data_IF_454180988355
#
_entry.id   IF_454180988355
#
_cell.length_a   1.000
_cell.length_b   1.000
_cell.length_c   1.000
_cell.angle_alpha   90.00
_cell.angle_beta   90.00
_cell.angle_gamma   90.00
#
_symmetry.space_group_name_H-M   'P 1'
#
loop_
_entity.id
_entity.type
_entity.pdbx_description
1 polymer ?
#
# COMPACT_ATOMS: atom_id res chain seq x y z
N UNK A 1 -5.18 57.48 -20.97
CA UNK A 1 -4.62 56.09 -21.24
C UNK A 1 -4.43 55.71 -19.48
N UNK A 2 -5.41 55.37 -18.77
CA UNK A 2 -5.26 54.73 -17.80
C UNK A 2 -5.11 53.16 -16.76
N UNK A 3 -3.55 53.42 -16.70
CA UNK A 3 -3.07 52.13 -15.97
C UNK A 3 -3.70 51.49 -14.91
N UNK A 4 -5.01 51.02 -14.59
CA UNK A 4 -5.24 50.58 -13.86
C UNK A 4 -4.70 48.74 -13.69
N UNK A 5 -3.56 49.14 -12.30
CA UNK A 5 -2.61 47.68 -11.96
C UNK A 5 -3.61 46.95 -10.67
N UNK A 6 -3.99 45.67 -11.38
CA UNK A 6 -5.11 44.94 -11.12
C UNK A 6 -4.19 44.84 -9.50
N UNK A 7 -4.88 44.93 -8.55
CA UNK A 7 -4.47 45.11 -7.18
C UNK A 7 -4.92 43.33 -6.98
N UNK A 8 -5.63 42.65 -7.35
CA UNK A 8 -5.68 41.49 -7.27
C UNK A 8 -4.97 40.19 -6.99
N UNK A 9 -3.86 41.00 -7.97
CA UNK A 9 -2.67 39.82 -8.87
C UNK A 9 -1.39 40.06 -7.68
N UNK A 10 -1.49 41.70 -6.99
CA UNK A 10 -0.40 41.72 -6.07
C UNK A 10 -0.98 41.03 -5.16
N UNK A 11 -1.94 41.34 -4.80
CA UNK A 11 -2.59 40.79 -3.34
C UNK A 11 -1.95 39.11 -3.37
N UNK A 12 -2.11 38.29 -4.16
CA UNK A 12 -2.01 36.95 -4.56
C UNK A 12 -0.55 36.57 -4.01
N UNK A 13 0.04 37.39 -5.10
CA UNK A 13 1.68 37.53 -4.77
C UNK A 13 2.78 37.53 -3.54
N UNK A 14 2.08 38.98 -2.89
CA UNK A 14 2.16 39.09 -1.88
C UNK A 14 2.08 37.81 -0.08
N UNK A 15 0.93 37.08 -0.57
CA UNK A 15 0.67 36.15 0.25
C UNK A 15 1.40 35.14 0.11
N UNK A 16 2.10 34.75 -1.09
CA UNK A 16 2.66 33.56 -1.12
C UNK A 16 4.08 33.79 -0.61
N UNK A 17 4.77 34.88 -1.42
CA UNK A 17 6.29 35.64 -0.45
C UNK A 17 6.04 35.01 1.21
N UNK A 18 4.84 35.75 1.74
CA UNK A 18 4.77 35.97 3.13
C UNK A 18 4.30 34.57 4.30
N UNK A 19 3.59 32.97 2.81
CA UNK A 19 3.92 31.67 3.37
C UNK A 19 5.47 30.85 3.19
N UNK A 20 5.77 31.26 2.45
CA UNK A 20 7.18 31.18 1.98
C UNK A 20 8.25 31.84 2.99
N UNK A 21 8.09 32.87 3.28
CA UNK A 21 8.79 33.42 4.90
C UNK A 21 8.62 32.92 5.70
N UNK A 22 7.51 32.81 6.49
CA UNK A 22 7.05 31.94 7.53
C UNK A 22 7.64 30.34 7.58
N UNK A 23 7.78 29.44 6.28
CA UNK A 23 8.40 28.38 6.05
C UNK A 23 10.23 28.67 6.30
N UNK A 24 10.59 29.74 5.94
CA UNK A 24 11.85 29.88 6.48
C UNK A 24 12.17 30.11 7.50
N UNK A 25 11.14 30.87 8.53
CA UNK A 25 11.67 31.20 9.89
C UNK A 25 10.92 30.17 11.16
N UNK A 26 10.34 29.58 10.98
CA UNK A 26 9.72 28.72 11.37
C UNK A 26 10.37 26.92 12.17
N UNK A 27 11.36 27.09 11.81
CA UNK A 27 12.66 25.82 12.28
C UNK A 27 13.07 26.08 13.27
N UNK A 28 12.23 26.93 15.20
CA UNK A 28 12.41 26.29 16.37
C UNK A 28 10.79 26.49 17.16
N UNK A 29 10.78 25.82 17.66
CA UNK A 29 9.79 26.05 18.91
C UNK A 29 8.18 25.08 18.34
N UNK A 30 7.94 23.60 18.83
CA UNK A 30 7.44 23.06 19.54
C UNK A 30 7.66 21.92 20.05
N UNK A 31 8.72 21.94 20.62
CA UNK A 31 8.56 20.47 21.26
C UNK A 31 7.97 20.59 22.77
N UNK A 32 6.73 20.00 23.05
CA UNK A 32 6.09 19.33 24.02
C UNK A 32 4.72 19.35 23.87
N UNK A 33 4.47 18.16 24.33
CA UNK A 33 2.61 17.55 25.01
C UNK A 33 1.88 17.68 24.13
N UNK A 34 1.78 16.12 23.68
CA UNK A 34 0.95 15.01 23.87
C UNK A 34 1.17 13.56 23.35
N UNK A 35 0.95 13.18 24.94
CA UNK A 35 0.67 11.47 25.07
C UNK A 35 -0.11 11.02 24.13
N UNK A 36 -0.20 10.19 23.08
CA UNK A 36 -1.38 9.79 22.46
C UNK A 36 -0.56 8.40 22.28
N UNK A 37 -0.86 6.91 22.88
CA UNK A 37 -0.51 5.95 22.86
C UNK A 37 -0.50 5.02 21.60
N UNK A 38 0.21 5.24 20.63
CA UNK A 38 0.00 5.14 19.05
C UNK A 38 0.90 3.24 19.54
N UNK A 39 0.20 2.82 19.02
CA UNK A 39 0.45 0.85 19.16
C UNK A 39 2.14 1.46 18.33
N UNK A 40 2.96 1.75 19.05
CA UNK A 40 4.80 0.86 18.84
C UNK A 40 4.28 -0.42 17.94
N UNK A 41 4.79 -0.78 17.01
CA UNK A 41 4.89 -2.12 16.34
C UNK A 41 6.57 -2.28 17.58
N UNK A 42 6.23 -3.10 18.42
CA UNK A 42 7.36 -3.18 19.60
C UNK A 42 8.77 -3.59 18.77
N UNK A 43 9.84 -3.42 18.70
CA UNK A 43 11.17 -4.18 18.50
C UNK A 43 11.02 -5.74 18.15
N UNK A 44 10.16 -6.10 18.70
CA UNK A 44 10.14 -7.93 18.87
C UNK A 44 9.32 -8.06 17.58
N UNK A 45 8.48 -7.11 17.32
CA UNK A 45 8.24 -7.99 15.32
C UNK A 45 9.06 -7.63 14.56
N UNK A 46 10.21 -6.57 14.65
CA UNK A 46 11.04 -6.19 13.56
C UNK A 46 12.71 -7.32 13.67
N UNK A 47 12.84 -7.75 15.22
CA UNK A 47 13.61 -8.42 15.70
C UNK A 47 12.91 -10.04 15.31
N UNK A 48 12.04 -10.67 15.40
CA UNK A 48 10.92 -11.68 14.71
C UNK A 48 11.42 -11.77 13.37
N UNK A 49 11.22 -10.31 12.38
CA UNK A 49 11.57 -10.67 11.48
C UNK A 49 12.80 -11.10 10.52
N UNK A 50 13.52 -10.19 10.99
CA UNK A 50 15.45 -10.56 10.80
C UNK A 50 15.77 -11.71 11.17
N UNK A 51 15.16 -12.30 12.09
CA UNK A 51 15.79 -13.68 12.77
C UNK A 51 14.84 -14.74 11.95
N UNK A 52 14.20 -14.81 11.52
CA UNK A 52 13.11 -15.90 10.51
C UNK A 52 14.34 -15.35 9.36
N UNK A 53 14.38 -14.32 8.63
CA UNK A 53 15.56 -13.93 7.54
C UNK A 53 16.78 -14.59 7.76
N UNK A 54 17.97 -14.65 8.74
CA UNK A 54 18.53 -15.48 9.16
C UNK A 54 19.04 -16.94 8.88
N UNK A 55 17.80 -17.25 9.54
CA UNK A 55 17.78 -18.83 9.86
C UNK A 55 17.68 -19.28 8.51
N UNK A 56 16.70 -18.67 7.52
CA UNK A 56 16.43 -19.45 5.62
C UNK A 56 17.95 -19.65 5.25
N UNK A 57 18.88 -18.62 5.05
CA UNK A 57 20.55 -18.68 5.13
C UNK A 57 21.36 -19.63 5.12
N UNK A 58 20.69 -20.51 6.34
CA UNK A 58 21.91 -21.34 7.22
C UNK A 58 21.61 -22.78 6.59
N UNK A 59 20.02 -23.12 5.96
CA UNK A 59 19.64 -24.47 5.71
C UNK A 59 20.13 -24.37 4.14
N UNK A 60 21.14 -24.75 4.32
CA UNK A 60 21.42 -25.14 1.97
C UNK A 60 21.54 -26.73 1.83
N UNK A 61 20.92 -27.52 2.41
CA UNK A 61 21.14 -29.03 2.21
C UNK A 61 19.67 -29.87 2.22
N UNK A 62 18.16 -29.25 1.46
CA UNK A 62 17.81 -30.12 0.70
C UNK A 62 16.80 -28.91 -0.20
N UNK A 63 16.85 -29.42 -1.47
CA UNK A 63 15.51 -28.58 -2.37
C UNK A 63 14.23 -29.27 -2.20
N UNK A 64 13.61 -30.04 -1.97
CA UNK A 64 11.82 -30.51 -1.14
C UNK A 64 11.81 -29.29 0.22
N UNK A 65 13.03 -28.94 1.32
CA UNK A 65 12.88 -28.48 2.49
C UNK A 65 12.49 -26.58 2.26
N UNK A 66 13.32 -26.05 0.97
CA UNK A 66 13.35 -24.79 0.77
C UNK A 66 11.88 -24.29 0.04
N UNK A 67 11.53 -25.36 -0.49
CA UNK A 67 10.03 -24.60 -0.79
C UNK A 67 9.13 -24.93 -0.19
N UNK A 68 9.30 -25.91 1.14
CA UNK A 68 8.00 -26.09 2.33
C UNK A 68 8.55 -25.00 3.67
N UNK A 69 9.93 -24.37 3.20
CA UNK A 69 10.25 -23.76 4.62
C UNK A 69 9.53 -22.43 4.05
N UNK A 70 9.87 -21.91 2.69
CA UNK A 70 9.28 -20.49 1.77
C UNK A 70 7.75 -20.96 2.09
N UNK A 71 6.83 -21.78 1.85
CA UNK A 71 5.96 -21.70 2.11
C UNK A 71 5.09 -21.57 3.78
N UNK A 72 5.74 -22.17 4.68
CA UNK A 72 5.34 -21.95 5.65
C UNK A 72 5.86 -20.76 6.18
N UNK A 73 7.06 -19.95 5.93
CA UNK A 73 7.39 -18.54 6.49
C UNK A 73 6.70 -17.46 5.85
N UNK A 74 6.27 -17.28 4.46
CA UNK A 74 4.70 -17.10 3.99
C UNK A 74 4.03 -17.11 4.52
N UNK A 75 3.25 -18.19 5.21
CA UNK A 75 1.90 -18.33 5.81
C UNK A 75 2.28 -17.57 7.23
N UNK A 76 3.33 -17.77 7.64
CA UNK A 76 3.61 -16.97 9.13
C UNK A 76 3.71 -15.43 8.61
N UNK A 77 4.34 -14.85 7.64
CA UNK A 77 4.10 -13.75 7.71
C UNK A 77 2.51 -13.00 7.03
N UNK A 78 2.16 -13.93 6.67
CA UNK A 78 0.58 -13.71 6.72
C UNK A 78 -0.33 -13.21 7.26
N UNK A 79 -0.55 -14.20 8.59
CA UNK A 79 -1.25 -14.54 9.63
C UNK A 79 -0.48 -13.15 10.98
N UNK A 80 0.48 -12.33 10.46
CA UNK A 80 1.04 -11.50 11.03
C UNK A 80 0.16 -10.24 10.75
N UNK A 81 0.47 -9.92 9.19
CA UNK A 81 -0.47 -8.86 8.91
C UNK A 81 -2.18 -9.25 8.70
N UNK A 82 -2.61 -10.31 8.92
CA UNK A 82 -4.09 -10.47 8.73
C UNK A 82 -5.20 -9.37 10.17
N UNK A 83 -4.73 -9.25 11.09
CA UNK A 83 -5.25 -7.99 11.71
C UNK A 83 -5.60 -6.82 11.31
N UNK A 84 -4.45 -6.55 10.56
CA UNK A 84 -4.86 -5.00 10.04
C UNK A 84 -5.90 -5.06 8.07
N UNK A 85 -4.83 -6.29 7.57
CA UNK A 85 -6.09 -6.69 6.42
C UNK A 85 -7.47 -6.40 7.19
N UNK A 86 -7.88 -7.57 8.05
CA UNK A 86 -9.31 -7.24 8.62
C UNK A 86 -9.56 -5.61 8.76
N UNK A 87 -8.76 -5.15 9.05
CA UNK A 87 -9.67 -3.75 9.65
C UNK A 87 -9.04 -2.84 8.38
N UNK A 88 -8.71 -2.85 7.40
CA UNK A 88 -8.76 -2.10 6.51
C UNK A 88 -9.89 -3.04 5.31
N UNK A 89 -10.22 -4.28 5.71
CA UNK A 89 -11.50 -4.55 4.53
C UNK A 89 -12.91 -4.41 5.41
N UNK A 90 -12.77 -4.11 6.59
CA UNK A 90 -14.21 -3.74 7.32
C UNK A 90 -13.90 -1.97 6.50
N UNK A 91 -13.14 -1.13 7.37
CA UNK A 91 -13.45 0.43 7.07
C UNK A 91 -13.59 0.22 5.26
N UNK A 92 -13.04 0.14 4.47
CA UNK A 92 -13.51 0.15 3.25
C UNK A 92 -14.35 -0.41 2.37
N UNK A 93 -15.25 -1.35 2.96
CA UNK A 93 -16.12 -2.72 2.10
C UNK A 93 -15.49 -3.31 1.14
N UNK A 94 -13.70 -4.22 1.31
CA UNK A 94 -13.49 -4.47 0.13
C UNK A 94 -13.14 -5.75 1.05
N UNK A 95 -13.62 -6.84 -0.03
CA UNK A 95 -13.46 -8.49 0.16
C UNK A 95 -12.02 -8.54 0.98
N UNK A 96 -11.50 -8.96 2.11
CA UNK A 96 -9.97 -9.21 2.77
C UNK A 96 -9.62 -10.38 1.62
N UNK A 97 -10.12 -11.09 0.83
CA UNK A 97 -9.08 -12.08 0.59
C UNK A 97 -9.07 -11.16 -1.22
N UNK A 98 -9.38 -10.43 -1.41
CA UNK A 98 -9.12 -9.89 -2.92
C UNK A 98 -7.83 -8.59 -1.92
N UNK A 99 -7.74 -8.15 -0.80
CA UNK A 99 -6.40 -7.60 -0.20
C UNK A 99 -5.47 -8.38 0.07
N UNK A 100 -5.53 -9.44 0.39
CA UNK A 100 -5.17 -10.69 -0.08
C UNK A 100 -4.23 -10.93 -1.02
N UNK A 101 -4.82 -11.13 -1.53
CA UNK A 101 -4.38 -11.38 -3.19
C UNK A 101 -3.47 -10.36 -3.73
N UNK A 102 -4.14 -8.79 -3.65
CA UNK A 102 -2.85 -7.97 -3.65
C UNK A 102 -1.95 -7.77 -3.16
N UNK A 103 -2.01 -7.85 -1.60
CA UNK A 103 -0.65 -7.69 -1.08
C UNK A 103 0.31 -9.28 -1.59
N UNK A 104 -0.71 -10.37 -1.97
CA UNK A 104 0.26 -11.11 -2.46
C UNK A 104 1.16 -11.07 -4.19
N UNK A 105 0.20 -10.36 -4.51
CA UNK A 105 0.90 -9.99 -5.97
C UNK A 105 2.07 -8.67 -6.19
N UNK A 106 1.49 -7.80 -5.18
CA UNK A 106 2.82 -6.77 -5.11
C UNK A 106 4.15 -7.05 -4.52
N UNK A 107 4.03 -7.80 -3.04
CA UNK A 107 5.29 -7.96 -1.97
C UNK A 107 6.08 -9.61 -1.81
N UNK A 108 4.24 -9.85 -2.32
CA UNK A 108 4.47 -11.40 -1.65
C UNK A 108 4.89 -11.35 -0.17
N UNK A 109 4.03 -10.81 0.62
CA UNK A 109 4.16 -10.09 1.63
C UNK A 109 5.37 -9.63 2.40
N UNK A 110 6.35 -8.86 1.75
CA UNK A 110 7.36 -8.66 2.21
C UNK A 110 7.19 -6.79 2.28
N UNK A 111 6.79 -6.72 3.50
CA UNK A 111 7.32 -5.08 4.23
C UNK A 111 8.27 -4.59 3.72
N UNK A 112 9.60 -4.48 3.27
CA UNK A 112 10.66 -3.86 3.12
C UNK A 112 10.56 -3.72 1.60
N UNK A 113 9.56 -4.34 0.48
CA UNK A 113 9.81 -4.89 -0.62
C UNK A 113 10.12 -3.16 -1.27
N UNK A 114 10.96 -3.09 -2.25
CA UNK A 114 11.07 -2.08 -2.67
C UNK A 114 11.08 -2.21 -4.47
N UNK A 115 10.07 -2.02 -4.92
CA UNK A 115 10.32 -2.06 -6.58
C UNK A 115 11.29 -1.30 -7.42
N UNK A 116 12.12 -1.35 -8.86
CA UNK A 116 12.84 -0.85 -9.61
C UNK A 116 12.15 0.70 -9.82
N UNK A 117 10.84 0.82 -9.81
CA UNK A 117 10.16 1.98 -10.33
C UNK A 117 9.94 2.69 -8.81
N UNK A 118 10.51 2.50 -7.23
CA UNK A 118 10.37 2.90 -6.10
C UNK A 118 9.17 2.66 -5.69
N UNK A 119 8.19 1.82 -5.97
CA UNK A 119 7.19 1.55 -5.18
C UNK A 119 7.98 0.71 -3.79
N UNK A 120 6.75 1.17 -2.52
CA UNK A 120 7.13 0.74 -1.31
C UNK A 120 6.35 -0.21 -0.31
N UNK A 121 6.75 -0.98 0.41
CA UNK A 121 6.15 -1.97 1.02
C UNK A 121 5.22 -2.83 0.88
N UNK A 122 4.48 -3.43 1.59
CA UNK A 122 3.30 -4.74 1.30
C UNK A 122 2.22 -4.69 -0.22
N UNK A 123 1.89 -3.33 -0.27
CA UNK A 123 1.15 -2.87 -0.95
C UNK A 123 1.43 -1.76 -2.24
N UNK A 124 2.72 -1.77 -2.42
CA UNK A 124 3.97 -1.19 -3.34
C UNK A 124 3.46 0.57 -3.79
N UNK A 125 3.20 0.97 -2.78
CA UNK A 125 3.15 2.42 -2.84
C UNK A 125 3.64 2.70 -3.46
N UNK A 126 2.97 4.23 -4.63
CA UNK A 126 4.51 4.87 -4.98
C UNK A 126 4.92 5.94 -4.08
N UNK A 127 5.82 6.56 -3.69
CA UNK A 127 6.13 7.82 -2.86
C UNK A 127 4.61 8.86 -2.99
N UNK A 128 4.56 9.29 -4.37
CA UNK A 128 3.78 10.35 -4.68
C UNK A 128 2.81 9.87 -4.22
N UNK A 129 2.04 8.71 -4.42
CA UNK A 129 0.79 8.20 -3.68
C UNK A 129 0.76 8.15 -2.27
N UNK A 130 1.17 7.53 -2.00
CA UNK A 130 1.63 7.56 -0.15
C UNK A 130 1.32 9.12 0.62
N UNK A 131 2.17 9.81 -0.03
CA UNK A 131 2.36 11.05 0.00
C UNK A 131 0.40 11.69 0.02
N UNK A 132 0.20 12.07 -0.92
CA UNK A 132 -1.14 12.13 -1.21
C UNK A 132 -2.40 11.12 -0.51
N UNK A 133 -2.30 10.19 0.27
CA UNK A 133 -2.76 8.99 1.52
C UNK A 133 -2.43 9.26 2.62
N UNK A 134 -1.63 10.28 3.31
CA UNK A 134 -0.68 10.53 4.45
C UNK A 134 -0.49 9.36 4.81
N UNK A 135 0.07 8.68 4.07
CA UNK A 135 1.15 7.81 4.72
C UNK A 135 2.49 7.90 5.19
N UNK A 136 2.71 8.20 6.47
CA UNK A 136 3.89 9.01 6.76
C UNK A 136 4.96 7.68 7.24
N UNK A 137 4.56 6.53 7.36
CA UNK A 137 6.10 5.44 7.13
C UNK A 137 5.53 4.54 6.58
N UNK A 138 5.81 4.30 5.05
CA UNK A 138 5.47 3.06 3.66
C UNK A 138 5.95 2.05 4.49
N UNK A 139 6.58 1.76 4.93
CA UNK A 139 7.30 0.51 5.52
C UNK A 139 6.62 0.00 7.10
N UNK A 140 6.14 0.82 7.23
CA UNK A 140 4.98 0.49 8.49
C UNK A 140 3.83 -0.31 8.03
N UNK A 141 3.48 -1.78 8.20
CA UNK A 141 2.86 -2.33 7.70
C UNK A 141 0.94 -2.06 7.86
N UNK A 142 0.45 -1.75 9.15
CA UNK A 142 -0.78 -1.08 9.25
C UNK A 142 -0.75 0.36 8.03
N UNK A 143 0.07 1.11 8.45
CA UNK A 143 -0.13 2.28 7.29
C UNK A 143 -0.02 1.88 5.80
N UNK A 144 0.52 1.41 5.47
CA UNK A 144 0.54 0.71 4.11
C UNK A 144 -0.22 -0.26 3.62
N UNK A 145 -0.77 -0.99 4.36
CA UNK A 145 -2.21 -1.75 3.99
C UNK A 145 -3.41 -0.61 3.93
N UNK A 146 -3.26 -0.46 5.21
CA UNK A 146 -4.72 0.54 5.06
C UNK A 146 -4.64 1.94 3.98
N UNK A 147 -3.27 2.59 3.89
CA UNK A 147 -3.20 3.85 2.12
C UNK A 147 -3.13 2.95 1.35
N UNK A 148 -3.12 1.36 0.87
CA UNK A 148 -3.16 0.76 -0.58
C UNK A 148 -4.44 0.73 -0.56
N UNK A 149 -5.87 0.29 0.52
CA UNK A 149 -6.96 -0.63 0.76
C UNK A 149 -7.54 0.80 0.06
N UNK A 150 -7.30 1.89 0.96
CA UNK A 150 -7.83 3.29 0.73
C UNK A 150 -7.72 3.57 -0.82
N UNK A 151 -6.74 3.47 -1.49
CA UNK A 151 -6.38 3.92 -2.68
C UNK A 151 -7.11 2.84 -3.52
N UNK A 152 -7.05 1.17 -3.30
CA UNK A 152 -7.67 0.66 -4.37
C UNK A 152 -9.44 0.80 -4.21
N UNK A 153 -9.82 1.28 -2.99
CA UNK A 153 -11.40 1.72 -3.07
C UNK A 153 -11.54 2.77 -3.99
N UNK A 154 -10.88 3.99 -3.90
CA UNK A 154 -10.75 5.09 -4.64
C UNK A 154 -10.61 5.00 -6.17
N UNK A 155 -10.40 3.43 -6.35
CA UNK A 155 -10.58 3.46 -8.11
C UNK A 155 -11.80 2.43 -8.29
N UNK A 156 -11.93 1.40 -7.26
CA UNK A 156 -12.95 0.65 -7.37
C UNK A 156 -13.77 1.71 -7.66
N UNK A 157 -14.61 2.28 -7.08
CA UNK A 157 -15.49 3.40 -6.74
C UNK A 157 -15.73 4.23 -8.06
N UNK A 158 -14.03 4.62 -8.85
CA UNK A 158 -13.65 5.53 -9.90
C UNK A 158 -14.59 4.68 -10.89
N UNK A 159 -14.04 3.34 -11.14
CA UNK A 159 -14.36 2.73 -12.46
C UNK A 159 -15.81 2.04 -11.88
N UNK A 160 -16.83 2.43 -11.75
CA UNK A 160 -18.27 1.91 -10.91
C UNK A 160 -18.19 0.58 -10.94
N UNK A 161 -17.43 -0.11 -9.60
CA UNK A 161 -17.69 -0.80 -8.96
C UNK A 161 -16.73 -2.40 -10.01
N UNK A 162 -16.22 -2.03 -10.92
CA UNK A 162 -15.28 -2.39 -11.85
C UNK A 162 -14.02 -3.36 -11.24
N UNK A 163 -13.93 -3.86 -10.61
CA UNK A 163 -12.50 -4.51 -10.08
C UNK A 163 -11.54 -5.11 -10.76
N UNK A 164 -12.02 -5.79 -11.92
CA UNK A 164 -11.11 -5.95 -13.40
C UNK A 164 -10.24 -4.30 -13.61
N UNK A 165 -11.02 -3.28 -13.94
CA UNK A 165 -10.71 -2.07 -14.32
C UNK A 165 -9.59 -1.10 -13.01
N UNK A 166 -10.26 -1.77 -11.62
CA UNK A 166 -9.72 -0.87 -10.64
C UNK A 166 -8.36 -1.27 -10.47
N UNK A 167 -8.21 -2.90 -10.77
CA UNK A 167 -6.92 -3.39 -10.68
C UNK A 167 -6.00 -3.12 -11.47
N UNK A 168 -6.29 -2.73 -13.04
CA UNK A 168 -5.78 -2.60 -14.01
C UNK A 168 -4.86 -0.88 -13.64
N UNK A 169 -6.10 -0.17 -13.19
CA UNK A 169 -5.62 1.34 -12.68
C UNK A 169 -4.90 1.32 -12.04
N UNK A 170 -4.87 0.28 -10.94
CA UNK A 170 -3.42 -0.07 -9.35
C UNK A 170 -2.14 -0.47 -9.95
N UNK A 171 -2.16 -0.95 -10.95
CA UNK A 171 -0.89 -1.47 -11.74
C UNK A 171 -0.23 0.08 -13.00
N UNK A 172 -1.59 0.38 -13.92
CA UNK A 172 -0.67 0.84 -15.03
C UNK A 172 -1.38 2.14 -14.59
N UNK A 173 -1.75 2.87 -13.84
CA UNK A 173 -2.75 4.11 -13.41
C UNK A 173 -3.77 4.45 -13.93
N UNK A 174 -4.43 5.34 -13.45
CA UNK A 174 -6.05 5.31 -13.14
C UNK A 174 -6.01 5.92 -15.04
N UNK A 175 -5.12 7.30 -15.22
CA UNK A 175 -4.72 8.00 -16.55
C UNK A 175 -4.64 7.23 -17.95
N UNK A 176 -4.07 5.98 -17.59
CA UNK A 176 -4.11 5.00 -19.07
C UNK A 176 -5.41 4.50 -18.56
N UNK A 177 -6.18 3.85 -17.91
CA UNK A 177 -6.80 2.85 -18.12
C UNK A 177 -8.11 3.79 -18.22
N UNK A 178 -8.43 4.85 -18.43
CA UNK A 178 -9.40 5.73 -19.02
C UNK A 178 -9.07 6.45 -20.48
N UNK A 179 -7.57 6.56 -20.83
CA UNK A 179 -7.65 6.45 -21.95
C UNK A 179 -7.65 5.60 -22.86
N UNK A 180 -7.28 4.27 -22.38
CA UNK A 180 -7.74 3.15 -22.98
C UNK A 180 -9.41 2.70 -23.16
N UNK A 181 -10.10 3.56 -22.24
CA UNK A 181 -11.58 3.17 -21.82
C UNK A 181 -11.48 2.11 -21.50
N UNK A 182 -10.36 1.40 -20.74
CA UNK A 182 -10.49 -0.10 -20.82
C UNK A 182 -9.20 -1.00 -19.92
N UNK A 183 -9.03 -2.35 -19.87
CA UNK A 183 -7.48 -2.59 -20.19
C UNK A 183 -7.01 -2.29 -20.79
N UNK A 184 -5.32 -1.88 -20.38
CA UNK A 184 -4.94 -1.38 -21.52
C UNK A 184 -4.05 -2.47 -22.27
N UNK A 185 -3.35 -2.64 -23.74
CA UNK A 185 -2.86 -3.59 -23.88
C UNK A 185 -1.95 -3.97 -23.26
N UNK A 186 -0.98 -3.52 -22.44
CA UNK A 186 -0.12 -4.09 -21.63
C UNK A 186 -0.05 -5.68 -21.21
N UNK A 187 0.84 -6.79 -21.56
CA UNK A 187 1.37 -7.26 -20.94
C UNK A 187 1.13 -7.90 -19.72
N UNK A 188 2.43 -6.88 -18.85
CA UNK A 188 2.66 -6.40 -17.93
C UNK A 188 0.86 -6.44 -16.88
N UNK A 189 0.26 -5.63 -17.22
CA UNK A 189 -0.84 -5.42 -17.08
C UNK A 189 -1.86 -6.24 -17.04
N UNK A 190 -2.30 -7.19 -17.84
CA UNK A 190 -3.19 -8.47 -17.98
C UNK A 190 -2.43 -9.85 -17.08
N UNK A 191 -1.24 -9.27 -17.13
CA UNK A 191 -0.34 -10.86 -16.33
C UNK A 191 -0.72 -10.29 -14.31
N UNK A 192 -0.43 -9.13 -14.30
CA UNK A 192 -0.76 -8.44 -13.00
C UNK A 192 -2.41 -8.82 -12.89
N UNK A 193 -3.52 -8.70 -13.45
CA UNK A 193 -4.72 -8.70 -13.05
C UNK A 193 -5.09 -10.40 -13.33
N UNK A 194 -4.34 -11.15 -13.93
CA UNK A 194 -4.69 -12.78 -14.01
C UNK A 194 -4.10 -13.39 -12.55
N UNK A 195 -2.71 -13.02 -11.99
CA UNK A 195 -2.18 -12.68 -10.66
C UNK A 195 -2.96 -13.21 -9.66
N UNK A 196 -3.82 -11.39 -9.63
CA UNK A 196 -4.06 -11.73 -8.50
C UNK A 196 -5.49 -12.13 -8.70
N UNK A 197 -6.30 -12.19 -9.83
CA UNK A 197 -7.50 -12.94 -9.44
C UNK A 197 -7.04 -14.79 -9.24
N UNK A 198 -5.97 -15.40 -9.41
CA UNK A 198 -5.38 -16.76 -9.36
C UNK A 198 -5.84 -16.87 -7.69
N UNK A 199 -4.85 -15.56 -7.42
CA UNK A 199 -4.56 -15.63 -5.56
C UNK A 199 -5.88 -15.27 -4.56
N UNK A 200 -6.84 -14.36 -5.45
CA UNK A 200 -8.15 -14.37 -4.93
C UNK A 200 -9.13 -15.36 -4.64
N UNK A 201 -9.19 -16.64 -6.05
CA UNK A 201 -9.64 -17.51 -5.51
C UNK A 201 -8.88 -18.62 -4.79
N UNK A 202 -7.86 -18.40 -4.47
CA UNK A 202 -7.36 -19.21 -3.40
C UNK A 202 -7.60 -19.16 -2.29
N UNK A 203 -7.30 -17.38 -1.88
CA UNK A 203 -8.31 -17.22 -0.06
C UNK A 203 -9.11 -17.22 0.03
N UNK A 204 -9.57 -16.84 -0.82
CA UNK A 204 -11.75 -17.11 -1.18
C UNK A 204 -11.86 -18.41 -0.59
N UNK A 205 -11.33 -19.81 -1.04
CA UNK A 205 -11.48 -21.16 -0.88
C UNK A 205 -11.11 -21.18 0.56
N UNK A 206 -9.65 -20.88 1.01
CA UNK A 206 -9.16 -20.88 2.30
C UNK A 206 -9.78 -20.66 3.64
N UNK A 207 -10.80 -19.36 3.26
CA UNK A 207 -11.62 -18.25 4.28
C UNK A 207 -12.86 -19.54 4.34
N UNK A 208 -13.36 -19.86 3.03
CA UNK A 208 -14.43 -20.78 3.44
C UNK A 208 -14.50 -21.99 3.95
N UNK A 209 -13.23 -22.52 3.86
CA UNK A 209 -13.23 -23.66 4.39
C UNK A 209 -12.98 -23.52 5.87
N UNK A 210 -12.29 -22.50 6.41
CA UNK A 210 -11.51 -22.09 8.09
C UNK A 210 -13.12 -21.84 8.70
N UNK A 211 -14.30 -21.22 8.07
CA UNK A 211 -15.74 -20.79 8.17
C UNK A 211 -16.55 -22.58 8.60
N UNK A 212 -16.01 -23.37 7.83
CA UNK A 212 -16.73 -24.69 7.93
C UNK A 212 -16.32 -25.44 9.07
N UNK A 213 -15.10 -25.17 10.28
CA UNK A 213 -14.62 -26.09 10.44
C UNK A 213 -14.51 -25.30 12.34
N UNK A 214 -15.66 -24.43 11.92
CA UNK A 214 -16.19 -23.60 13.53
C UNK A 214 -17.73 -23.97 13.51
#
# INVERSE_FOLDING_TARGET
MDKKINIQILFVEVIRFFFIFIMILGVSLVSIHNGNKDAHMTDNTRDVLKNADFQILTDKNSTTSSCELRSKFRRKKEHLFHPFILQAASRHDIDPALIKAIIMAESGYNPNAISKRGAKGLMQLMPSTAEALGVEDVFNPQQNISGGVRYFKRLVNRFDGDVKLALAAYNAGSKIVRHYQGVPPFKSTHYYIKKVFKYYKLYKGQMTENMKKV
#
